data_IF_931743724370
#
_entry.id   IF_931743724370
#
_cell.length_a   1.000
_cell.length_b   1.000
_cell.length_c   1.000
_cell.angle_alpha   90.00
_cell.angle_beta   90.00
_cell.angle_gamma   90.00
#
_symmetry.space_group_name_H-M   'P 1'
#
loop_
_entity.id
_entity.type
_entity.pdbx_description
1 polymer ?
#
# COMPACT_ATOMS: atom_id res chain seq x y z
N UNK A 1 -62.55 11.09 0.33
CA UNK A 1 -61.90 12.19 0.34
C UNK A 1 -60.93 12.20 0.64
N UNK A 2 -59.21 12.41 0.80
CA UNK A 2 -58.81 13.75 0.19
C UNK A 2 -58.65 14.92 1.00
N UNK A 3 -57.26 14.78 1.71
CA UNK A 3 -56.96 16.21 1.96
C UNK A 3 -55.52 16.38 2.23
N UNK A 4 -54.78 16.62 1.17
CA UNK A 4 -54.17 17.96 1.53
C UNK A 4 -53.01 18.19 1.86
N UNK A 5 -51.60 17.56 1.33
CA UNK A 5 -50.83 18.70 1.25
C UNK A 5 -49.98 19.79 2.04
N UNK A 6 -48.83 19.41 2.40
CA UNK A 6 -48.11 21.24 2.95
C UNK A 6 -46.80 20.37 2.45
N UNK A 7 -45.86 21.78 1.77
CA UNK A 7 -44.99 22.05 1.46
C UNK A 7 -43.32 21.87 2.36
N UNK A 8 -42.16 21.57 1.52
CA UNK A 8 -41.47 21.93 1.32
C UNK A 8 -40.23 21.60 2.42
N UNK A 9 -38.56 22.27 1.70
CA UNK A 9 -37.15 22.07 2.98
C UNK A 9 -36.51 20.85 2.08
N UNK A 10 -35.68 20.60 1.28
CA UNK A 10 -34.57 21.28 0.76
C UNK A 10 -34.04 21.63 -0.45
N UNK A 11 -33.91 22.11 -1.72
CA UNK A 11 -32.94 22.39 -2.44
C UNK A 11 -31.82 23.02 -1.68
N UNK A 12 -30.53 22.75 -2.30
CA UNK A 12 -29.50 23.40 -2.28
C UNK A 12 -29.08 24.81 -2.33
N UNK A 13 -28.24 25.89 -1.32
CA UNK A 13 -27.14 26.64 -2.32
C UNK A 13 -25.57 25.83 -2.09
N UNK A 14 -25.11 26.69 -3.44
CA UNK A 14 -23.61 26.93 -3.35
C UNK A 14 -22.86 27.96 -2.53
N UNK A 15 -21.77 27.87 -1.70
CA UNK A 15 -20.85 29.19 -1.46
C UNK A 15 -19.80 28.76 -1.61
N UNK A 16 -18.97 29.22 -2.83
CA UNK A 16 -18.35 30.52 -3.28
C UNK A 16 -18.07 31.18 -1.69
N UNK A 17 -16.84 31.05 -1.28
CA UNK A 17 -16.24 31.34 -0.03
C UNK A 17 -15.13 32.60 -1.27
N UNK A 18 -15.91 33.83 -1.30
CA UNK A 18 -14.65 35.05 -1.51
C UNK A 18 -14.28 35.60 -0.23
N UNK A 19 -12.98 36.13 -0.07
CA UNK A 19 -12.12 36.79 1.01
C UNK A 19 -10.96 37.06 0.46
N UNK A 20 -11.14 38.34 -0.17
CA UNK A 20 -10.17 39.72 0.11
C UNK A 20 -8.77 39.68 0.53
N UNK A 21 -8.37 40.36 -0.43
CA UNK A 21 -7.27 40.74 -0.17
C UNK A 21 -6.05 41.01 0.90
N UNK A 22 -5.48 40.55 1.43
CA UNK A 22 -4.28 41.01 1.89
C UNK A 22 -3.04 40.93 1.96
N UNK A 23 -2.56 42.06 1.55
CA UNK A 23 -0.87 41.89 1.05
C UNK A 23 0.33 41.62 1.99
N UNK A 24 0.82 40.34 2.04
CA UNK A 24 1.85 40.39 2.54
C UNK A 24 2.75 38.79 1.91
N UNK A 25 3.52 38.98 1.43
CA UNK A 25 3.95 37.51 0.80
C UNK A 25 4.53 36.67 1.50
N UNK A 26 3.82 35.60 2.11
CA UNK A 26 3.92 34.41 2.45
C UNK A 26 3.95 33.20 1.35
N UNK A 27 5.17 32.80 0.93
CA UNK A 27 5.28 31.60 -0.04
C UNK A 27 4.34 30.50 0.44
N UNK A 28 3.27 30.25 -0.36
CA UNK A 28 2.59 29.54 -0.65
C UNK A 28 3.41 28.04 -0.57
N UNK A 29 3.77 27.25 0.62
CA UNK A 29 4.23 25.85 0.57
C UNK A 29 3.03 25.05 -0.18
N UNK A 30 2.79 25.15 -1.49
CA UNK A 30 2.12 24.00 -1.89
C UNK A 30 2.07 22.97 -1.52
N UNK A 31 1.01 22.35 -1.05
CA UNK A 31 1.25 21.16 -0.23
C UNK A 31 0.60 20.13 -1.72
N UNK A 32 1.79 19.88 -2.27
CA UNK A 32 1.82 18.82 -2.90
C UNK A 32 1.20 17.59 -2.24
N UNK A 33 0.33 17.27 -2.62
CA UNK A 33 -0.41 16.39 -2.33
C UNK A 33 0.71 14.79 -2.18
N UNK A 34 0.80 14.15 -0.92
CA UNK A 34 1.72 13.02 -0.48
C UNK A 34 2.06 12.21 -1.64
N UNK A 35 0.86 11.57 -2.46
CA UNK A 35 0.81 10.97 -3.36
C UNK A 35 1.33 10.81 -4.50
N UNK A 36 1.65 12.82 -5.18
CA UNK A 36 1.99 13.12 -6.35
C UNK A 36 3.64 12.68 -6.46
N UNK A 37 4.60 12.72 -5.56
CA UNK A 37 5.97 12.31 -5.75
C UNK A 37 5.99 10.90 -6.18
N UNK A 38 5.15 10.00 -5.37
CA UNK A 38 5.69 8.38 -5.80
C UNK A 38 5.10 7.91 -7.10
N UNK A 39 3.88 8.73 -7.47
CA UNK A 39 3.14 8.55 -8.71
C UNK A 39 3.95 9.14 -10.04
N UNK A 40 4.99 10.26 -9.63
CA UNK A 40 5.65 11.16 -10.77
C UNK A 40 6.82 9.79 -10.99
N UNK A 41 7.60 9.54 -9.65
CA UNK A 41 8.58 8.60 -10.02
C UNK A 41 8.40 7.20 -10.40
N UNK A 42 7.47 6.96 -10.43
CA UNK A 42 6.79 5.48 -11.08
C UNK A 42 6.51 5.84 -12.69
N UNK A 43 6.44 7.39 -13.36
CA UNK A 43 5.95 7.40 -14.77
C UNK A 43 7.25 8.16 -15.07
N UNK A 44 8.41 8.23 -14.36
CA UNK A 44 9.15 8.62 -14.74
C UNK A 44 10.02 7.05 -15.12
N UNK A 45 10.12 6.18 -14.52
CA UNK A 45 10.63 4.78 -14.35
C UNK A 45 11.97 4.55 -13.46
N UNK A 46 11.47 5.80 -12.12
CA UNK A 46 12.86 6.06 -11.25
C UNK A 46 12.06 4.79 -10.21
N UNK A 47 10.76 4.19 -9.88
CA UNK A 47 9.63 3.43 -9.43
C UNK A 47 9.54 2.41 -9.66
N UNK A 48 9.74 0.99 -9.90
CA UNK A 48 9.33 0.23 -10.11
C UNK A 48 8.61 -0.82 -9.09
N UNK A 49 7.41 -1.58 -9.71
CA UNK A 49 6.65 -2.43 -8.63
C UNK A 49 7.03 -3.57 -9.21
N UNK A 50 7.56 -4.84 -8.87
CA UNK A 50 7.71 -6.48 -9.12
C UNK A 50 7.30 -7.50 -7.96
N UNK A 51 6.48 -8.10 -8.71
CA UNK A 51 5.90 -9.47 -7.59
C UNK A 51 7.42 -10.46 -8.12
N UNK A 52 7.69 -10.74 -7.05
CA UNK A 52 8.74 -11.55 -6.77
C UNK A 52 8.63 -12.61 -5.54
N UNK A 53 9.12 -13.91 -5.84
CA UNK A 53 9.13 -14.82 -5.16
C UNK A 53 10.55 -16.18 -5.00
N UNK A 54 10.67 -17.18 -3.82
CA UNK A 54 11.58 -17.71 -4.37
C UNK A 54 12.07 -18.97 -5.77
N UNK A 55 11.64 -18.34 -6.52
CA UNK A 55 12.10 -19.18 -8.25
C UNK A 55 13.38 -19.79 -7.88
N UNK A 56 14.38 -19.88 -7.36
CA UNK A 56 15.99 -19.78 -7.63
C UNK A 56 16.38 -18.93 -8.46
N UNK A 57 16.15 -17.60 -8.69
CA UNK A 57 16.84 -16.85 -9.64
C UNK A 57 17.84 -15.97 -8.50
N UNK A 58 18.59 -15.49 -8.99
CA UNK A 58 19.83 -15.08 -8.41
C UNK A 58 18.95 -13.05 -8.18
N UNK A 59 18.76 -12.92 -9.02
CA UNK A 59 17.91 -11.30 -9.18
C UNK A 59 16.95 -11.50 -8.14
N UNK A 60 15.89 -12.15 -8.09
CA UNK A 60 15.17 -12.33 -7.21
C UNK A 60 15.83 -13.05 -5.80
N UNK A 61 16.48 -13.77 -5.36
CA UNK A 61 16.95 -13.73 -4.47
C UNK A 61 17.86 -12.67 -3.67
N UNK A 62 18.46 -12.00 -4.00
CA UNK A 62 18.77 -10.59 -3.78
C UNK A 62 17.60 -9.58 -3.72
N UNK A 63 16.88 -9.71 -4.22
CA UNK A 63 15.65 -8.70 -3.93
C UNK A 63 15.01 -9.16 -2.64
N UNK A 64 15.06 -10.55 -2.72
CA UNK A 64 14.65 -10.74 -0.93
C UNK A 64 15.13 -10.78 -0.14
N UNK A 65 16.95 -10.77 -0.28
CA UNK A 65 17.88 -10.48 0.48
C UNK A 65 17.37 -9.14 1.35
N UNK A 66 17.07 -8.19 0.28
CA UNK A 66 17.01 -6.84 0.77
C UNK A 66 15.70 -6.19 1.50
N UNK A 67 15.01 -7.36 0.87
CA UNK A 67 13.25 -7.24 1.70
C UNK A 67 13.55 -8.05 3.22
N UNK A 68 14.14 -9.06 3.61
CA UNK A 68 14.15 -9.71 4.72
C UNK A 68 14.92 -8.87 5.46
N UNK A 69 15.55 -7.89 5.04
CA UNK A 69 16.48 -6.69 6.15
C UNK A 69 15.40 -5.23 6.07
N UNK A 70 14.63 -5.03 5.70
CA UNK A 70 13.52 -4.08 5.62
C UNK A 70 12.76 -4.64 6.50
N UNK A 71 12.39 -5.68 6.46
CA UNK A 71 11.22 -5.87 7.26
C UNK A 71 11.61 -6.64 8.87
N UNK A 72 13.07 -7.03 8.53
CA UNK A 72 13.96 -6.88 10.35
C UNK A 72 14.28 -5.59 10.62
N UNK A 73 14.30 -4.66 10.10
CA UNK A 73 14.79 -3.44 11.12
C UNK A 73 13.37 -2.93 11.43
N UNK A 74 12.27 -2.68 10.45
CA UNK A 74 11.18 -2.25 10.14
C UNK A 74 9.68 -2.61 11.88
N UNK A 75 9.96 -4.30 11.04
CA UNK A 75 9.26 -5.26 12.69
C UNK A 75 9.80 -5.71 13.58
N UNK A 76 10.10 -4.79 14.74
CA UNK A 76 11.38 -4.90 15.60
C UNK A 76 10.32 -6.56 16.72
N UNK A 77 9.41 -6.25 16.64
CA UNK A 77 8.35 -7.78 17.21
C UNK A 77 8.59 -8.58 16.60
N UNK A 78 8.73 -9.18 15.52
CA UNK A 78 9.07 -10.44 14.65
C UNK A 78 10.36 -10.85 14.93
N UNK A 79 10.64 -11.93 14.91
CA UNK A 79 11.24 -12.69 14.99
C UNK A 79 12.31 -12.74 13.70
N UNK A 80 13.55 -12.31 13.52
CA UNK A 80 14.76 -12.46 12.21
C UNK A 80 14.51 -13.46 11.88
N UNK A 81 14.21 -15.21 12.00
CA UNK A 81 13.88 -16.12 12.19
C UNK A 81 12.80 -16.55 11.08
N UNK A 82 11.90 -16.00 11.93
CA UNK A 82 10.65 -15.77 11.26
C UNK A 82 10.14 -15.09 10.32
N UNK A 83 10.59 -13.89 9.98
CA UNK A 83 11.14 -13.20 8.70
C UNK A 83 11.51 -14.06 7.45
N UNK A 84 12.57 -14.67 8.00
CA UNK A 84 13.38 -14.85 6.87
C UNK A 84 12.33 -16.19 6.47
N UNK A 85 12.28 -17.17 6.85
CA UNK A 85 11.42 -18.40 6.83
C UNK A 85 10.13 -17.81 5.77
N UNK A 86 9.29 -16.77 6.02
CA UNK A 86 8.36 -16.57 5.59
C UNK A 86 9.13 -15.86 4.00
N UNK A 87 9.83 -14.92 4.24
CA UNK A 87 10.32 -14.04 2.66
C UNK A 87 10.79 -14.98 1.78
N UNK A 88 11.46 -16.12 2.87
CA UNK A 88 12.16 -17.33 1.46
C UNK A 88 11.09 -18.61 1.20
N UNK A 89 10.01 -18.47 1.62
CA UNK A 89 8.90 -19.35 1.22
C UNK A 89 8.52 -19.69 0.19
N UNK A 90 8.73 -20.66 -0.54
CA UNK A 90 7.72 -20.98 -1.59
C UNK A 90 6.54 -20.30 -2.28
N UNK A 91 5.59 -21.02 -0.98
CA UNK A 91 4.85 -20.58 -0.83
C UNK A 91 4.09 -18.60 -0.79
N UNK A 92 5.04 -18.23 -0.34
CA UNK A 92 4.93 -16.77 0.15
C UNK A 92 5.30 -15.85 -1.62
N UNK A 93 4.70 -14.70 -2.12
CA UNK A 93 5.07 -13.75 -2.58
C UNK A 93 5.15 -12.46 -2.25
N UNK A 94 6.33 -11.61 -2.86
CA UNK A 94 6.66 -10.53 -2.78
C UNK A 94 6.25 -9.17 -3.35
N UNK A 95 5.70 -8.69 -3.13
CA UNK A 95 5.28 -7.29 -3.99
C UNK A 95 6.73 -6.38 -3.58
N UNK A 96 7.62 -6.04 -4.16
CA UNK A 96 9.09 -5.29 -4.32
C UNK A 96 8.94 -4.06 -4.61
N UNK A 97 8.72 -3.29 -4.31
CA UNK A 97 9.17 -1.30 -4.45
C UNK A 97 10.69 -1.23 -4.87
N UNK A 98 11.30 -0.79 -5.95
CA UNK A 98 12.48 -1.18 -6.81
C UNK A 98 13.04 0.23 -7.33
N UNK A 99 13.55 1.05 -6.38
CA UNK A 99 13.80 2.25 -6.48
C UNK A 99 15.38 2.16 -7.90
N UNK A 100 15.69 2.83 -9.02
CA UNK A 100 16.59 2.78 -9.81
C UNK A 100 16.94 4.40 -10.01
N UNK A 101 18.26 4.05 -10.13
CA UNK A 101 18.86 5.60 -10.04
C UNK A 101 20.14 5.54 -11.28
N UNK A 102 20.46 6.34 -12.27
CA UNK A 102 21.65 6.53 -13.51
C UNK A 102 22.75 5.83 -12.44
N UNK A 103 23.44 5.46 -12.93
CA UNK A 103 24.61 4.61 -11.91
C UNK A 103 24.77 4.17 -10.80
N UNK A 104 24.02 3.85 -9.91
CA UNK A 104 23.54 3.03 -9.08
C UNK A 104 22.53 1.88 -9.39
N UNK A 105 23.25 0.33 -8.88
CA UNK A 105 22.24 -0.91 -9.26
C UNK A 105 20.98 -0.71 -8.21
N UNK A 106 19.43 -1.22 -9.28
CA UNK A 106 18.25 -1.66 -8.53
C UNK A 106 18.41 -1.80 -6.96
N UNK A 107 17.69 -0.90 -6.32
CA UNK A 107 17.40 -1.22 -4.45
C UNK A 107 16.45 -1.23 -4.37
N UNK A 108 15.79 -2.14 -3.44
CA UNK A 108 14.82 -2.00 -2.98
C UNK A 108 14.03 -1.41 -1.61
N UNK A 109 13.25 -0.39 -1.90
CA UNK A 109 12.77 0.63 -0.96
C UNK A 109 11.79 0.26 0.16
N UNK A 110 11.16 -0.95 -0.32
CA UNK A 110 10.49 -1.61 0.73
C UNK A 110 9.08 -2.66 -0.12
N UNK A 111 8.52 -2.90 0.63
CA UNK A 111 7.51 -4.74 0.29
C UNK A 111 6.56 -4.94 0.96
N UNK A 112 5.30 -5.63 0.07
CA UNK A 112 4.61 -6.61 0.84
C UNK A 112 4.70 -8.24 0.48
N UNK A 113 4.67 -8.49 1.64
CA UNK A 113 5.09 -10.47 1.64
C UNK A 113 3.52 -11.17 1.71
N UNK A 114 3.21 -11.58 1.24
CA UNK A 114 1.31 -12.20 1.50
C UNK A 114 1.66 -13.46 1.00
N UNK A 115 1.04 -14.66 1.35
CA UNK A 115 0.46 -15.77 1.01
C UNK A 115 -0.93 -15.81 0.10
N UNK A 116 -0.16 -16.63 -1.56
CA UNK A 116 -1.47 -16.43 -1.91
C UNK A 116 -2.48 -17.94 -1.52
N UNK A 117 -3.64 -17.92 -0.95
CA UNK A 117 -4.83 -19.16 -1.18
C UNK A 117 -6.00 -18.64 -2.03
N UNK A 118 -5.33 -20.14 -3.51
CA UNK A 118 -6.00 -19.74 -4.41
C UNK A 118 -7.61 -20.21 -4.49
N UNK A 119 -8.19 -21.50 -4.04
CA UNK A 119 -9.20 -21.81 -4.01
C UNK A 119 -10.41 -20.80 -3.39
N UNK A 120 -9.87 -20.25 -2.37
CA UNK A 120 -10.68 -18.87 -1.48
C UNK A 120 -10.59 -17.25 -1.96
N UNK A 121 -9.42 -17.29 -3.08
CA UNK A 121 -9.57 -16.46 -3.51
C UNK A 121 -9.09 -14.89 -2.55
N UNK A 122 -8.06 -15.55 -1.72
CA UNK A 122 -7.52 -14.51 -0.81
C UNK A 122 -6.53 -14.20 -1.08
N UNK A 123 -5.65 -13.23 0.19
CA UNK A 123 -4.41 -13.52 0.08
C UNK A 123 -4.49 -13.00 1.88
N UNK A 124 -2.76 -13.64 2.52
CA UNK A 124 -2.68 -13.22 4.25
C UNK A 124 -1.67 -12.28 3.55
N UNK A 125 -1.38 -10.92 3.97
CA UNK A 125 -0.18 -10.23 4.33
C UNK A 125 0.13 -10.43 5.44
N UNK A 126 1.94 -11.00 5.28
CA UNK A 126 2.17 -11.60 6.63
C UNK A 126 3.40 -10.40 6.99
N UNK A 127 4.02 -9.74 5.93
CA UNK A 127 4.61 -8.41 6.37
C UNK A 127 4.19 -7.22 5.30
N UNK A 128 3.90 -5.79 6.22
CA UNK A 128 4.19 -4.81 4.80
C UNK A 128 5.79 -3.65 5.83
N UNK A 129 6.09 -2.93 5.18
CA UNK A 129 7.05 -2.26 5.27
C UNK A 129 7.71 -1.39 4.12
N UNK A 130 8.65 -0.46 4.54
CA UNK A 130 9.34 0.90 3.34
C UNK A 130 10.03 1.00 4.46
N UNK A 131 11.42 1.31 4.22
CA UNK A 131 12.25 1.89 4.34
C UNK A 131 11.93 3.48 5.32
N UNK A 132 12.25 3.41 6.55
CA UNK A 132 12.45 5.01 6.90
C UNK A 132 13.06 6.15 6.05
N UNK A 133 13.72 5.75 5.80
CA UNK A 133 13.75 7.09 4.96
C UNK A 133 12.97 7.64 3.74
N UNK A 134 12.49 7.01 3.33
CA UNK A 134 11.37 6.32 2.34
C UNK A 134 10.37 7.03 2.42
N UNK A 135 9.87 6.74 4.11
CA UNK A 135 8.35 6.94 4.10
C UNK A 135 7.85 8.16 4.00
N UNK A 136 6.12 8.53 4.38
CA UNK A 136 5.65 9.77 3.78
C UNK A 136 5.76 10.19 2.51
N UNK A 137 6.29 9.88 2.04
CA UNK A 137 6.13 10.00 0.13
C UNK A 137 5.24 9.54 -0.46
N UNK A 138 4.42 9.11 0.04
CA UNK A 138 3.01 8.24 -0.52
C UNK A 138 3.28 6.58 -1.03
N UNK A 139 4.71 6.28 -0.99
CA UNK A 139 5.26 4.54 -1.39
C UNK A 139 4.34 3.88 -0.81
N UNK A 140 3.79 3.66 0.68
CA UNK A 140 2.73 3.07 1.35
C UNK A 140 1.57 3.17 0.71
N UNK A 141 0.95 3.64 -0.06
CA UNK A 141 -0.29 3.31 -0.50
C UNK A 141 -0.16 2.83 -2.13
N UNK A 142 1.10 3.76 -3.13
CA UNK A 142 1.41 3.21 -3.91
C UNK A 142 1.60 1.26 -3.87
N UNK A 143 2.48 1.30 -3.43
CA UNK A 143 2.99 -0.35 -2.87
C UNK A 143 1.73 -1.27 -2.98
N UNK A 144 0.78 -0.64 -1.84
CA UNK A 144 -0.35 -1.29 -1.27
C UNK A 144 -1.46 -1.62 -2.86
N UNK A 145 -1.58 -0.75 -3.29
CA UNK A 145 -2.44 -0.37 -4.67
C UNK A 145 -1.72 -1.56 -6.00
N UNK A 146 -0.44 -1.24 -5.47
CA UNK A 146 0.06 -2.48 -6.55
C UNK A 146 0.26 -3.80 -6.66
N UNK A 147 0.62 -3.87 -4.97
CA UNK A 147 0.26 -5.01 -4.49
C UNK A 147 -1.27 -5.94 -4.65
N UNK A 148 -2.50 -4.98 -4.49
CA UNK A 148 -3.53 -5.63 -5.02
C UNK A 148 -3.68 -5.78 -6.59
N UNK A 149 -3.41 -4.77 -7.49
CA UNK A 149 -3.48 -4.94 -8.92
C UNK A 149 -2.51 -6.09 -9.26
N UNK A 150 -1.48 -6.56 -8.85
CA UNK A 150 -0.21 -8.23 -9.69
C UNK A 150 -1.48 -8.84 -9.04
N UNK A 151 -1.59 -8.85 -7.49
CA UNK A 151 -2.13 -10.20 -6.90
C UNK A 151 -3.48 -10.71 -7.79
N UNK A 152 -4.03 -10.05 -7.99
CA UNK A 152 -5.36 -9.80 -8.85
C UNK A 152 -5.07 -10.55 -10.12
N UNK A 153 -4.21 -9.97 -11.08
CA UNK A 153 -3.20 -10.68 -12.34
C UNK A 153 -2.86 -11.91 -12.32
N UNK A 154 -1.86 -11.92 -11.27
CA UNK A 154 -1.04 -12.84 -11.18
C UNK A 154 -1.73 -14.25 -10.62
N UNK A 155 -2.56 -14.09 -9.40
CA UNK A 155 -2.82 -15.39 -8.35
C UNK A 155 -4.14 -14.79 -7.95
N UNK A 156 -5.11 -14.22 -8.55
CA UNK A 156 -6.61 -14.46 -8.81
C UNK A 156 -7.04 -13.94 -7.68
N UNK A 157 -6.75 -13.07 -6.30
CA UNK A 157 -7.27 -13.15 -5.71
C UNK A 157 -7.78 -11.71 -5.69
N UNK A 158 -9.36 -11.57 -4.69
CA UNK A 158 -9.85 -10.56 -4.79
C UNK A 158 -9.65 -10.08 -2.98
N UNK A 159 -9.69 -10.62 -1.96
CA UNK A 159 -9.48 -10.02 -0.57
C UNK A 159 -8.10 -10.23 -0.12
N UNK A 160 -8.02 -9.54 0.97
CA UNK A 160 -6.11 -9.48 1.22
C UNK A 160 -7.13 -9.71 3.28
N UNK A 161 -6.60 -10.66 3.82
CA UNK A 161 -6.56 -10.52 5.07
C UNK A 161 -4.83 -10.25 5.86
N UNK A 162 -4.90 -9.20 7.10
CA UNK A 162 -3.67 -9.68 7.64
C UNK A 162 -3.96 -9.19 9.28
N UNK A 163 -2.49 -9.70 9.61
CA UNK A 163 -2.74 -9.34 11.33
C UNK A 163 -1.85 -7.93 11.58
N UNK A 164 -2.82 -6.68 11.75
CA UNK A 164 -2.20 -5.88 11.87
C UNK A 164 -1.63 -5.56 13.27
N UNK A 165 -0.31 -5.03 13.45
CA UNK A 165 0.03 -4.08 14.98
C UNK A 165 -0.94 -2.73 15.34
N UNK A 166 -1.21 -2.26 16.64
CA UNK A 166 -1.86 -1.23 16.55
C UNK A 166 -1.47 -0.17 15.85
N UNK A 167 0.12 0.30 15.45
CA UNK A 167 0.69 1.32 14.90
C UNK A 167 -0.50 1.16 13.16
N UNK A 168 0.12 0.25 12.94
CA UNK A 168 -0.59 -0.44 11.16
C UNK A 168 -2.11 0.05 11.24
N UNK A 169 -2.95 -0.55 12.09
CA UNK A 169 -4.50 -0.19 11.93
C UNK A 169 -4.40 1.32 11.34
N UNK A 170 -4.22 2.22 11.39
CA UNK A 170 -4.65 3.34 10.91
C UNK A 170 -3.83 3.61 9.06
N UNK A 171 -3.39 3.26 8.90
CA UNK A 171 -2.71 2.58 7.74
C UNK A 171 -3.49 2.04 6.56
N UNK A 172 -3.50 0.40 7.50
CA UNK A 172 -4.48 -0.51 6.71
C UNK A 172 -5.96 0.19 6.44
N UNK A 173 -6.87 0.69 7.58
CA UNK A 173 -7.90 1.45 7.34
C UNK A 173 -7.86 2.91 6.10
N UNK A 174 -6.76 3.26 5.82
CA UNK A 174 -6.92 3.99 5.33
C UNK A 174 -6.64 3.80 3.40
N UNK A 175 -6.05 2.21 3.35
CA UNK A 175 -6.04 1.31 2.24
C UNK A 175 -7.44 0.43 2.15
N UNK A 176 -8.38 0.72 3.10
CA UNK A 176 -9.97 0.03 2.95
C UNK A 176 -10.26 -1.31 3.44
N UNK A 177 -9.07 -1.66 4.13
CA UNK A 177 -9.16 -2.81 4.77
C UNK A 177 -10.04 -2.27 6.59
N UNK A 178 -11.04 -3.38 6.90
CA UNK A 178 -12.04 -3.05 7.70
C UNK A 178 -12.00 -4.31 8.84
N UNK A 179 -12.04 -4.05 10.13
CA UNK A 179 -11.88 -5.16 11.03
C UNK A 179 -13.01 -6.30 10.99
N UNK A 180 -13.84 -5.94 10.49
CA UNK A 180 -15.51 -6.63 10.16
C UNK A 180 -15.03 -7.50 9.02
N UNK A 181 -14.78 -9.17 9.26
CA UNK A 181 -14.69 -10.20 8.16
C UNK A 181 -15.91 -10.38 7.73
N UNK A 182 -15.94 -10.11 6.56
CA UNK A 182 -17.20 -10.15 5.62
C UNK A 182 -16.88 -11.51 4.82
N UNK A 183 -15.66 -11.94 4.58
CA UNK A 183 -15.36 -13.34 3.55
C UNK A 183 -16.47 -14.42 4.05
N UNK A 184 -17.35 -14.93 3.17
CA UNK A 184 -18.41 -16.57 3.69
C UNK A 184 -17.36 -17.16 4.60
N UNK A 185 -17.15 -17.63 5.51
CA UNK A 185 -16.39 -19.12 5.96
C UNK A 185 -17.21 -20.21 5.31
N UNK A 186 -16.87 -20.70 3.88
CA UNK A 186 -16.93 -21.83 3.55
C UNK A 186 -17.01 -23.36 4.59
N UNK A 187 -18.32 -23.67 4.75
CA UNK A 187 -18.64 -24.78 5.42
C UNK A 187 -17.71 -25.84 5.22
#
# INVERSE_FOLDING_TARGET
>A
GAERMSESLSKKPRLDGVVAENDDGTIEVEIKSRDFTAKQEEERGELQFKCIWNDGSPNNLRFLCELKEIFGQQLPKMPKEYIVRLVFCKRHKSVAAIKRSPGVPPRVIGGICYRPYHEERFGEIAFCAIKTEEQVRGYGTRLMNQTKHLSKSIDKIDHFLTYADNFAIGYFKKQGFHMHITMERQR
#
